data_IF_743834069311
#
_entry.id   IF_743834069311
#
_cell.length_a   1.000
_cell.length_b   1.000
_cell.length_c   1.000
_cell.angle_alpha   90.00
_cell.angle_beta   90.00
_cell.angle_gamma   90.00
#
_symmetry.space_group_name_H-M   'P 1'
#
loop_
_entity.id
_entity.type
_entity.pdbx_description
1 polymer ?
#
# COMPACT_ATOMS: atom_id res chain seq x y z
N UNK A 1 3.18 -6.17 12.28
CA UNK A 1 3.36 -5.81 10.93
C UNK A 1 2.67 -4.78 11.34
N UNK A 2 2.72 -3.38 10.37
CA UNK A 2 2.13 -2.25 9.31
C UNK A 2 2.10 -3.02 7.99
N UNK A 3 0.58 -2.56 8.05
CA UNK A 3 0.80 -3.48 6.47
C UNK A 3 -0.71 -2.18 5.42
N UNK A 4 -0.19 -1.61 4.31
CA UNK A 4 -0.76 -1.12 3.48
C UNK A 4 -1.86 -1.93 2.56
N UNK A 5 -3.28 -1.63 2.57
CA UNK A 5 -3.79 -2.30 1.48
C UNK A 5 -4.98 -1.48 0.82
N UNK A 6 -4.76 -1.66 -0.54
CA UNK A 6 -5.19 -1.19 -1.59
C UNK A 6 -6.11 -1.84 -2.47
N UNK A 7 -7.36 -1.78 -2.24
CA UNK A 7 -8.50 -2.63 -2.52
C UNK A 7 -8.83 -3.84 -2.34
N UNK A 8 -10.25 -3.41 -1.72
CA UNK A 8 -11.22 -4.45 -0.70
C UNK A 8 -11.86 -4.93 -1.84
N UNK A 9 -11.76 -5.15 -2.57
CA UNK A 9 -13.16 -5.72 -3.74
C UNK A 9 -13.02 -7.69 -2.96
N UNK A 10 -13.90 -8.23 -4.10
CA UNK A 10 -13.84 -9.45 -3.39
C UNK A 10 -12.68 -10.79 -2.87
N UNK A 11 -11.60 -10.27 -3.47
CA UNK A 11 -10.40 -11.05 -2.88
C UNK A 11 -9.74 -10.20 -2.31
N UNK A 12 -9.62 -8.84 -2.04
CA UNK A 12 -8.74 -8.37 -1.49
C UNK A 12 -9.68 -8.46 0.45
N UNK A 13 -11.27 -8.04 0.28
CA UNK A 13 -11.70 -7.89 1.99
C UNK A 13 -11.17 -9.48 2.14
N UNK A 14 -11.44 -10.87 1.98
CA UNK A 14 -10.99 -11.62 2.67
C UNK A 14 -9.74 -11.55 3.53
N UNK A 15 -8.70 -11.57 2.56
CA UNK A 15 -7.31 -11.11 2.62
C UNK A 15 -7.00 -10.22 3.68
N UNK A 16 -7.60 -8.75 3.86
CA UNK A 16 -7.25 -8.06 4.68
C UNK A 16 -8.04 -8.49 6.07
N UNK A 17 -9.49 -8.97 6.16
CA UNK A 17 -9.85 -9.77 7.27
C UNK A 17 -8.58 -10.38 7.88
N UNK A 18 -8.07 -11.30 7.23
CA UNK A 18 -7.47 -12.56 7.71
C UNK A 18 -5.88 -11.94 8.00
N UNK A 19 -5.62 -11.01 7.67
CA UNK A 19 -4.28 -10.09 8.28
C UNK A 19 -4.54 -9.34 9.51
N UNK A 20 -5.96 -8.39 9.22
CA UNK A 20 -6.28 -8.18 11.14
C UNK A 20 -6.50 -9.14 12.16
N UNK A 21 -7.15 -10.63 11.69
CA UNK A 21 -6.58 -11.56 12.39
C UNK A 21 -5.82 -12.16 13.22
N UNK A 22 -4.76 -12.18 12.33
CA UNK A 22 -3.45 -12.69 12.36
C UNK A 22 -2.95 -11.09 13.46
N UNK A 23 -3.39 -10.47 14.07
CA UNK A 23 -2.75 -9.47 14.53
C UNK A 23 -1.85 -8.05 13.73
N UNK A 24 -1.99 -8.28 12.28
CA UNK A 24 -1.28 -7.38 12.19
C UNK A 24 -2.59 -5.63 11.81
N UNK A 25 -1.38 -4.78 11.81
CA UNK A 25 -1.76 -3.26 11.96
C UNK A 25 -1.96 -2.94 10.68
N UNK A 26 -3.54 -2.60 9.95
CA UNK A 26 -4.33 -2.19 8.62
C UNK A 26 -4.36 -0.89 8.85
N UNK A 27 -4.04 -0.73 7.23
CA UNK A 27 -4.48 1.32 7.15
C UNK A 27 -4.71 0.51 5.52
N UNK A 28 -6.11 0.75 5.40
CA UNK A 28 -6.50 0.72 4.36
C UNK A 28 -7.28 1.61 3.23
N UNK A 29 -7.47 1.55 2.03
CA UNK A 29 -8.05 2.42 0.56
C UNK A 29 -8.88 1.66 0.01
N UNK A 30 -9.90 1.54 -0.59
CA UNK A 30 -10.46 1.56 -1.76
C UNK A 30 -11.90 2.78 -2.34
N UNK A 31 -11.98 2.66 -3.80
CA UNK A 31 -12.80 3.26 -4.01
C UNK A 31 -14.51 3.66 -3.48
N UNK A 32 -14.38 1.91 -3.68
CA UNK A 32 -15.71 1.56 -2.24
C UNK A 32 -16.15 2.02 -1.37
N UNK A 33 -16.72 2.87 -1.07
CA UNK A 33 -16.59 3.41 0.93
C UNK A 33 -17.38 1.87 1.58
N UNK A 34 -18.52 1.55 1.16
CA UNK A 34 -18.94 0.16 1.94
C UNK A 34 -17.82 -1.49 2.06
N UNK A 35 -16.78 -1.32 1.03
CA UNK A 35 -15.92 -1.88 1.50
C UNK A 35 -14.85 -1.34 2.63
N UNK A 36 -14.67 -0.33 2.70
CA UNK A 36 -13.80 0.32 3.55
C UNK A 36 -14.56 0.23 4.84
N UNK A 37 -15.32 0.93 4.77
CA UNK A 37 -16.49 0.93 6.26
C UNK A 37 -16.47 -0.63 6.82
N UNK A 38 -16.52 -1.85 6.21
CA UNK A 38 -16.72 -3.15 6.45
C UNK A 38 -15.37 -3.66 6.96
N UNK A 39 -14.10 -2.93 6.59
CA UNK A 39 -12.84 -2.92 7.15
C UNK A 39 -12.45 -2.85 8.50
N UNK A 40 -12.56 -0.90 8.28
CA UNK A 40 -13.04 -0.43 9.66
C UNK A 40 -14.02 -0.97 10.71
N UNK A 41 -14.76 -1.59 10.11
CA UNK A 41 -15.50 -2.42 11.82
C UNK A 41 -14.72 -3.20 11.90
N UNK A 42 -14.19 -3.93 11.34
CA UNK A 42 -13.63 -5.16 11.61
C UNK A 42 -11.86 -4.76 12.31
N UNK A 43 -11.57 -3.46 12.36
CA UNK A 43 -10.41 -2.99 13.03
C UNK A 43 -9.32 -2.29 12.17
N UNK A 44 -9.56 -2.02 10.73
CA UNK A 44 -8.75 -1.61 10.01
C UNK A 44 -8.72 0.11 9.89
N UNK A 45 -7.44 0.75 10.21
CA UNK A 45 -7.40 2.37 10.13
C UNK A 45 -7.94 2.64 8.58
N UNK A 46 -8.83 3.83 8.70
CA UNK A 46 -9.43 3.82 7.21
C UNK A 46 -8.20 4.82 6.89
N UNK A 47 -7.67 4.63 5.17
CA UNK A 47 -6.66 6.12 4.87
C UNK A 47 -8.06 6.66 3.82
N UNK A 48 -6.95 8.01 3.45
CA UNK A 48 -8.04 8.67 2.42
C UNK A 48 -7.63 8.76 0.70
N UNK A 49 -6.53 8.10 0.54
CA UNK A 49 -5.82 7.77 -0.55
C UNK A 49 -5.15 6.51 -0.31
N UNK A 50 -4.94 5.98 -1.23
CA UNK A 50 -3.75 4.62 -1.46
C UNK A 50 -2.72 4.72 -1.18
N UNK A 51 -2.09 6.22 -1.72
CA UNK A 51 -0.75 6.91 -0.87
C UNK A 51 -0.65 7.07 0.29
N UNK A 52 -1.71 7.29 1.70
CA UNK A 52 -1.67 7.69 3.21
C UNK A 52 -1.97 5.78 3.38
N UNK A 53 -2.51 4.87 2.93
CA UNK A 53 -2.62 4.09 3.27
C UNK A 53 -1.18 2.80 2.82
N UNK A 54 -0.57 3.00 2.12
CA UNK A 54 0.89 2.79 2.34
C UNK A 54 2.27 3.55 3.22
N UNK A 55 2.07 4.49 3.62
CA UNK A 55 2.74 5.73 4.47
C UNK A 55 3.27 4.92 5.42
N UNK A 56 4.84 4.58 5.17
CA UNK A 56 5.60 3.83 6.25
C UNK A 56 5.34 2.92 6.97
N UNK A 57 4.44 1.80 5.74
CA UNK A 57 4.38 0.52 5.99
C UNK A 57 5.07 -0.51 5.54
N UNK A 58 5.43 -1.65 6.36
CA UNK A 58 6.27 -2.92 6.45
C UNK A 58 6.32 -3.68 5.09
N UNK A 59 4.76 -3.53 4.63
CA UNK A 59 4.39 -4.24 3.43
C UNK A 59 3.36 -3.78 2.71
N UNK A 60 3.08 -3.69 1.81
CA UNK A 60 2.04 -2.93 0.76
C UNK A 60 1.20 -3.91 -0.04
N UNK A 61 -0.01 -4.41 0.07
CA UNK A 61 -0.67 -5.07 -0.89
C UNK A 61 -1.64 -4.09 -2.18
N UNK A 62 -1.69 -4.28 -2.93
CA UNK A 62 -2.32 -3.98 -3.74
C UNK A 62 -3.40 -4.91 -5.07
N UNK A 63 -4.35 -5.21 -4.71
CA UNK A 63 -5.78 -5.48 -5.32
C UNK A 63 -6.51 -4.82 -6.20
N UNK A 64 -6.17 -4.59 -7.76
CA UNK A 64 -7.26 -4.09 -8.63
C UNK A 64 -7.85 -5.13 -9.44
N UNK A 65 -9.20 -4.24 -10.33
CA UNK A 65 -9.88 -5.88 -10.83
C UNK A 65 -9.20 -5.80 -12.27
N UNK A 66 -9.14 -6.88 -12.78
CA UNK A 66 -9.48 -7.60 -14.17
C UNK A 66 -10.33 -6.53 -15.09
N UNK A 67 -9.97 -5.32 -15.50
CA UNK A 67 -10.58 -4.85 -16.66
C UNK A 67 -8.93 -4.99 -17.89
N UNK A 68 -10.17 -5.73 -19.26
CA UNK A 68 -9.33 -6.02 -20.02
C UNK A 68 -8.00 -4.82 -20.46
N UNK A 69 -6.59 -5.48 -20.37
CA UNK A 69 -5.82 -3.96 -19.89
C UNK A 69 -5.65 -3.44 -21.12
N UNK A 70 -5.92 -1.89 -21.75
CA UNK A 70 -5.34 -1.38 -22.55
C UNK A 70 -3.74 -0.84 -22.20
N UNK A 71 -3.26 -0.72 -23.14
CA UNK A 71 -1.80 -0.42 -22.50
C UNK A 71 -1.12 0.56 -21.58
N UNK A 72 -2.67 1.95 -21.31
CA UNK A 72 -2.53 2.67 -20.62
C UNK A 72 -2.42 2.92 -19.47
N UNK A 73 -3.56 1.75 -19.31
CA UNK A 73 -3.39 1.07 -17.76
C UNK A 73 -2.42 0.35 -17.11
N UNK A 74 -1.91 -0.21 -17.87
CA UNK A 74 0.00 -0.63 -17.17
C UNK A 74 0.44 0.71 -17.51
N UNK A 75 0.90 1.44 -18.27
CA UNK A 75 1.57 2.75 -18.03
C UNK A 75 1.31 3.39 -16.62
N UNK A 76 -0.32 3.42 -16.63
CA UNK A 76 -0.90 3.60 -15.52
C UNK A 76 -0.39 3.26 -13.87
N UNK A 77 0.07 2.06 -14.04
CA UNK A 77 0.99 0.67 -13.31
C UNK A 77 2.15 1.58 -12.69
N UNK A 78 3.19 1.47 -13.48
CA UNK A 78 4.60 1.39 -13.89
C UNK A 78 4.18 3.46 -12.74
N UNK A 79 3.56 4.51 -13.11
CA UNK A 79 3.16 4.74 -12.78
C UNK A 79 2.57 5.10 -11.29
N UNK A 80 1.61 4.50 -11.04
CA UNK A 80 1.31 4.31 -9.74
C UNK A 80 2.74 3.35 -8.72
N UNK A 81 3.49 2.48 -9.37
CA UNK A 81 4.86 2.24 -8.90
C UNK A 81 5.44 3.23 -8.51
N UNK A 82 5.51 4.49 -9.51
CA UNK A 82 6.83 5.20 -9.38
C UNK A 82 6.26 6.42 -8.09
N UNK A 83 4.93 6.24 -8.01
CA UNK A 83 3.96 8.07 -7.28
C UNK A 83 4.15 7.20 -5.78
N UNK A 84 3.89 5.75 -5.30
CA UNK A 84 3.40 5.26 -4.46
C UNK A 84 5.18 4.69 -3.51
N UNK A 85 5.65 4.34 -3.94
CA UNK A 85 7.27 3.70 -3.90
C UNK A 85 8.20 4.80 -3.03
N UNK A 86 7.55 5.84 -3.19
CA UNK A 86 8.17 7.23 -2.16
C UNK A 86 7.32 7.07 -1.04
N UNK A 87 6.17 6.67 -0.61
CA UNK A 87 5.36 6.83 0.32
C UNK A 87 5.80 5.25 1.18
N UNK A 88 6.24 4.62 1.01
CA UNK A 88 6.84 2.98 1.87
C UNK A 88 7.75 2.86 2.19
N UNK A 89 7.31 2.75 3.40
CA UNK A 89 8.69 2.01 4.78
C UNK A 89 10.19 1.82 4.00
N UNK A 90 11.37 2.38 4.80
CA UNK A 90 12.20 1.63 3.71
C UNK A 90 12.42 0.17 4.12
N UNK A 91 12.59 -1.01 2.91
CA UNK A 91 12.52 -1.82 3.35
C UNK A 91 11.63 -2.76 2.76
N UNK A 92 10.49 -1.77 2.65
CA UNK A 92 8.98 -2.10 2.22
C UNK A 92 8.79 -3.22 1.48
N UNK A 93 7.88 -4.53 1.73
CA UNK A 93 7.65 -5.74 0.93
C UNK A 93 6.11 -5.51 -0.23
N UNK A 94 6.31 -5.11 -1.06
CA UNK A 94 5.01 -4.48 -2.06
C UNK A 94 4.28 -5.98 -2.79
N UNK A 95 3.34 -6.63 -2.73
CA UNK A 95 2.49 -7.47 -3.26
C UNK A 95 1.49 -7.00 -4.58
N UNK A 96 1.33 -7.10 -5.52
CA UNK A 96 0.85 -6.39 -6.67
C UNK A 96 0.26 -8.03 -7.42
N UNK A 97 -1.36 -7.66 -7.19
CA UNK A 97 -1.94 -9.16 -7.95
C UNK A 97 -2.07 -7.89 -9.60
N UNK A 98 -1.51 -8.35 -10.70
CA UNK A 98 -2.43 -7.91 -11.64
C UNK A 98 -1.14 -8.24 -12.94
N UNK A 99 -2.19 -9.15 -13.72
CA UNK A 99 -1.42 -9.82 -14.84
C UNK A 99 -0.13 -10.88 -14.70
N UNK A 100 1.02 -10.35 -14.41
CA UNK A 100 2.21 -11.39 -13.39
C UNK A 100 2.86 -10.89 -12.23
N UNK A 101 2.51 -12.54 -11.38
CA UNK A 101 3.15 -11.81 -9.96
C UNK A 101 4.38 -11.42 -10.05
N UNK A 102 4.79 -9.72 -9.31
CA UNK A 102 5.34 -9.24 -9.61
C UNK A 102 6.00 -8.72 -7.91
N UNK A 103 7.20 -9.53 -7.62
CA UNK A 103 7.59 -9.08 -6.13
C UNK A 103 9.05 -7.48 -6.65
N UNK A 104 8.24 -6.24 -5.72
CA UNK A 104 9.18 -5.70 -6.42
C UNK A 104 9.85 -5.21 -4.81
N UNK A 105 10.91 -5.89 -4.36
CA UNK A 105 12.06 -5.25 -3.71
C UNK A 105 12.08 -3.84 -3.48
N UNK A 106 11.56 -2.66 -2.93
CA UNK A 106 11.70 -1.27 -2.79
C UNK A 106 13.65 -1.41 -1.56
N UNK A 107 14.60 -1.10 -2.82
CA UNK A 107 16.13 -1.05 -2.45
C UNK A 107 15.97 -0.39 -1.08
N UNK A 108 16.62 -0.57 0.24
CA UNK A 108 17.03 0.84 1.55
C UNK A 108 17.31 1.49 0.76
N UNK A 109 16.87 2.67 0.53
CA UNK A 109 18.01 3.97 0.74
C UNK A 109 18.87 3.77 2.00
N UNK A 110 19.84 4.00 2.22
CA UNK A 110 20.56 4.35 3.26
C UNK A 110 19.97 5.26 4.13
N UNK A 111 19.71 5.58 4.63
CA UNK A 111 19.59 6.78 5.99
C UNK A 111 20.70 7.65 6.04
N UNK A 112 20.62 8.85 4.91
CA UNK A 112 21.83 9.72 5.55
C UNK A 112 21.28 10.27 6.84
N UNK A 113 22.07 9.99 7.87
CA UNK A 113 21.87 10.94 9.27
C UNK A 113 22.01 12.31 8.64
N UNK A 114 20.89 12.97 8.54
CA UNK A 114 20.98 14.44 8.44
C UNK A 114 22.21 14.96 9.54
N UNK A 115 22.66 15.57 8.69
CA UNK A 115 23.69 15.90 9.88
C UNK A 115 23.17 17.39 10.81
N UNK A 116 22.95 17.03 12.31
CA UNK A 116 22.41 18.53 12.78
C UNK A 116 23.62 19.59 12.99
N UNK A 117 23.70 20.78 12.41
CA UNK A 117 24.09 21.64 12.71
C UNK A 117 23.33 22.98 12.02
N UNK A 118 23.45 23.86 13.02
CA UNK A 118 23.44 24.76 14.17
C UNK A 118 22.64 25.88 13.68
N UNK A 119 22.25 26.22 14.99
CA UNK A 119 22.02 27.74 15.10
C UNK A 119 22.97 28.33 15.50
N UNK A 120 23.17 29.53 14.63
CA UNK A 120 24.06 30.59 14.37
C UNK A 120 24.01 31.29 13.47
N UNK A 121 23.55 32.79 12.96
CA UNK A 121 24.28 33.94 14.11
C UNK A 121 23.03 34.66 14.20
#
# INVERSE_FOLDING_TARGET
MRVGFVGLGTMGRPMAVNLLKAGHELAVFDLDPAAVDALAVAGATVAGSAREAAAGREAVVTMQPWVEIDRSTYISEVGTRLRMAAAFGVGALWLSWFGAAGLALVPRTPVTDRPGRSAGV
#
